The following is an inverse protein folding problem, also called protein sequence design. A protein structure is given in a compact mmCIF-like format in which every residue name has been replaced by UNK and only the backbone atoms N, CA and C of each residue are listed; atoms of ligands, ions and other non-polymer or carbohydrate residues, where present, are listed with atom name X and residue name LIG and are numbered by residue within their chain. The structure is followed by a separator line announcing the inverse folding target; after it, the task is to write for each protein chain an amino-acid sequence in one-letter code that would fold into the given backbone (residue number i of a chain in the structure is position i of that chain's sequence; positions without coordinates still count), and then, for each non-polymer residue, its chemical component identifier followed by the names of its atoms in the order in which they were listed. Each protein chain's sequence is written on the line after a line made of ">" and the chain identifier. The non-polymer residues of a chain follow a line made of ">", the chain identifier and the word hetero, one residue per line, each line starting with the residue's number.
data_IF_536545534134
#
_entry.id   IF_536545534134
#
_cell.length_a   1.000
_cell.length_b   1.000
_cell.length_c   1.000
_cell.angle_alpha   90.00
_cell.angle_beta   90.00
_cell.angle_gamma   90.00
#
_symmetry.space_group_name_H-M   'P 1'
#
loop_
_entity.id
_entity.type
_entity.pdbx_description
1 polymer ?
#
# COMPACT_ATOMS: atom_id res chain seq x y z
N UNK A 1 15.80 -1.58 -6.49
CA UNK A 1 14.93 -1.51 -5.86
C UNK A 1 13.67 -2.81 -5.98
N UNK A 2 12.86 -2.30 -7.01
CA UNK A 2 11.72 -3.15 -7.60
C UNK A 2 11.83 -4.65 -6.94
N UNK A 3 13.07 -5.39 -8.44
CA UNK A 3 13.49 -6.74 -7.66
C UNK A 3 13.98 -7.27 -6.43
N UNK A 4 14.39 -6.39 -5.57
CA UNK A 4 14.87 -6.81 -4.11
C UNK A 4 13.38 -6.62 -3.35
N UNK A 5 12.26 -5.63 -3.29
CA UNK A 5 11.19 -6.11 -2.31
C UNK A 5 10.40 -7.14 -2.69
N UNK A 6 10.33 -7.27 -4.35
CA UNK A 6 9.85 -8.55 -4.30
C UNK A 6 10.36 -10.00 -4.10
N UNK A 7 11.37 -9.88 -3.73
CA UNK A 7 12.09 -10.98 -3.22
C UNK A 7 12.45 -11.01 -1.64
N UNK A 8 11.58 -10.25 -1.07
CA UNK A 8 11.36 -10.36 0.55
C UNK A 8 9.98 -11.02 0.53
N UNK A 9 10.04 -11.85 2.03
CA UNK A 9 9.25 -12.46 1.97
C UNK A 9 8.50 -11.53 3.02
N UNK A 10 7.42 -10.69 2.27
CA UNK A 10 6.61 -10.16 3.08
C UNK A 10 5.97 -11.25 4.08
N UNK A 11 5.85 -11.24 5.29
CA UNK A 11 4.82 -12.44 6.13
C UNK A 11 3.21 -11.62 5.88
N UNK A 12 2.20 -12.36 5.37
CA UNK A 12 1.21 -11.85 5.53
C UNK A 12 -0.40 -12.82 6.36
N UNK A 13 -0.59 -11.94 7.46
CA UNK A 13 -1.14 -12.47 8.45
C UNK A 13 -2.29 -12.35 8.04
N UNK A 14 -3.05 -13.95 7.27
CA UNK A 14 -4.50 -14.02 6.76
C UNK A 14 -5.37 -14.76 7.68
N UNK A 15 -5.94 -14.21 8.52
CA UNK A 15 -7.18 -14.45 9.06
C UNK A 15 -8.48 -14.00 9.09
N UNK A 16 -9.87 -14.77 9.10
CA UNK A 16 -11.06 -14.00 8.89
C UNK A 16 -11.04 -12.40 9.37
N UNK A 17 -10.67 -12.19 10.40
CA UNK A 17 -10.88 -10.79 11.45
C UNK A 17 -10.05 -9.81 10.61
N UNK A 18 -9.10 -10.28 10.41
CA UNK A 18 -8.03 -9.63 8.90
C UNK A 18 -9.03 -9.12 7.98
N UNK A 19 -9.02 -10.17 7.29
CA UNK A 19 -9.56 -10.01 6.14
C UNK A 19 -11.15 -8.93 5.86
N UNK A 20 -11.80 -9.30 7.12
CA UNK A 20 -13.08 -8.02 7.39
C UNK A 20 -12.57 -6.81 7.37
N UNK A 21 -11.65 -6.43 8.15
CA UNK A 21 -11.03 -5.21 8.34
C UNK A 21 -10.40 -4.43 7.21
N UNK A 22 -9.50 -5.43 6.27
CA UNK A 22 -9.25 -4.95 5.22
C UNK A 22 -10.42 -4.81 4.20
N UNK A 23 -11.75 -5.51 4.12
CA UNK A 23 -12.46 -5.10 3.09
C UNK A 23 -13.06 -3.90 3.60
N UNK A 24 -13.60 -3.72 4.50
CA UNK A 24 -13.84 -2.70 5.43
C UNK A 24 -13.24 -1.51 4.93
N UNK A 25 -11.70 -1.47 5.75
CA UNK A 25 -10.71 0.02 4.88
C UNK A 25 -11.07 0.26 3.70
N UNK A 26 -10.86 -0.72 2.66
CA UNK A 26 -11.11 -0.78 1.45
C UNK A 26 -11.99 -0.61 0.13
N UNK A 27 -12.85 -0.36 1.21
CA UNK A 27 -14.37 -0.20 0.97
C UNK A 27 -14.77 1.06 0.99
N UNK A 28 -13.89 1.55 2.46
CA UNK A 28 -14.36 2.90 2.94
C UNK A 28 -13.73 3.96 1.75
N UNK A 29 -12.43 3.75 1.23
CA UNK A 29 -11.45 3.91 0.38
C UNK A 29 -11.62 3.72 -0.96
N UNK A 30 -12.96 3.28 -1.12
CA UNK A 30 -13.04 2.87 -2.99
C UNK A 30 -13.47 4.01 -3.70
N UNK A 31 -13.99 5.47 -2.92
CA UNK A 31 -14.41 6.19 -3.72
C UNK A 31 -13.07 7.44 -3.99
N UNK A 32 -11.94 7.18 -3.30
CA UNK A 32 -10.83 7.87 -3.41
C UNK A 32 -10.03 7.18 -4.49
N UNK A 33 -9.69 5.78 -4.61
CA UNK A 33 -9.33 5.34 -5.49
C UNK A 33 -9.85 5.47 -6.82
N UNK A 34 -11.36 5.44 -6.71
CA UNK A 34 -11.91 5.78 -8.54
C UNK A 34 -11.66 7.32 -8.61
N UNK A 35 -11.50 8.19 -8.09
CA UNK A 35 -11.13 9.57 -8.19
C UNK A 35 -9.75 9.27 -8.56
N UNK A 36 -8.71 8.66 -8.76
CA UNK A 36 -7.15 8.65 -9.02
C UNK A 36 -7.25 7.88 -10.23
N UNK A 37 -8.09 6.75 -10.61
CA UNK A 37 -8.42 6.13 -11.93
C UNK A 37 -9.02 7.21 -12.59
N UNK A 38 -9.80 8.03 -12.36
CA UNK A 38 -10.30 9.18 -13.72
C UNK A 38 -9.50 10.35 -13.81
N UNK A 39 -8.19 10.61 -13.32
CA UNK A 39 -7.15 11.42 -13.41
C UNK A 39 -6.47 10.99 -14.58
N UNK A 40 -6.34 11.70 -15.59
CA UNK A 40 -5.35 11.44 -16.74
C UNK A 40 -3.95 11.71 -16.57
N UNK A 41 -3.63 12.37 -16.15
CA UNK A 41 -2.39 12.96 -15.47
C UNK A 41 -1.50 11.86 -14.73
N UNK A 42 -2.08 10.65 -14.28
CA UNK A 42 -1.55 9.22 -13.76
C UNK A 42 -1.18 8.31 -14.59
N UNK A 43 -1.44 8.42 -15.71
CA UNK A 43 -1.38 7.28 -16.41
C UNK A 43 0.34 7.96 -17.37
N UNK A 44 0.61 8.31 -16.93
CA UNK A 44 2.35 8.50 -17.72
C UNK A 44 3.37 7.76 -16.54
N UNK A 45 2.95 7.48 -15.35
CA UNK A 45 3.78 6.80 -14.28
C UNK A 45 2.99 5.26 -14.40
N UNK A 46 3.94 4.51 -15.03
CA UNK A 46 3.76 2.74 -15.04
C UNK A 46 3.61 2.23 -13.43
N UNK A 47 4.70 2.83 -12.47
CA UNK A 47 4.44 2.71 -11.16
C UNK A 47 3.10 2.83 -10.33
N UNK A 48 2.66 3.92 -10.33
CA UNK A 48 1.48 4.32 -10.28
C UNK A 48 0.28 3.83 -10.42
N UNK A 49 0.01 4.11 -11.76
CA UNK A 49 -1.01 3.49 -12.33
C UNK A 49 -1.11 1.86 -12.16
N UNK A 50 -0.05 0.62 -11.77
CA UNK A 50 -0.23 -0.65 -11.50
C UNK A 50 -0.26 -0.62 -9.94
N UNK A 51 0.14 -0.11 -8.93
CA UNK A 51 -0.64 0.52 -7.82
C UNK A 51 -1.78 0.73 -7.41
N UNK A 52 -2.37 1.47 -8.38
CA UNK A 52 -4.00 1.76 -8.22
C UNK A 52 -4.76 0.34 -8.88
N UNK A 53 -4.28 -0.21 -9.85
CA UNK A 53 -4.73 -1.22 -10.54
C UNK A 53 -4.94 -2.41 -9.42
N UNK A 54 -3.96 -2.56 -9.15
CA UNK A 54 -3.50 -3.48 -7.88
C UNK A 54 -4.55 -3.51 -6.54
N UNK A 55 -4.74 -2.46 -5.52
CA UNK A 55 -5.14 -1.84 -5.01
C UNK A 55 -6.74 -1.98 -5.08
N UNK A 56 -7.19 -1.81 -6.27
CA UNK A 56 -8.71 -1.47 -6.82
C UNK A 56 -9.14 -2.76 -7.24
N UNK A 57 -8.03 -4.02 -7.64
CA UNK A 57 -8.47 -5.23 -8.04
C UNK A 57 -8.80 -6.02 -6.77
N UNK A 58 -8.09 -5.56 -5.70
CA UNK A 58 -8.28 -6.59 -4.20
C UNK A 58 -9.62 -5.96 -3.49
N UNK A 59 -9.88 -4.40 -3.56
CA UNK A 59 -11.54 -4.10 -3.38
C UNK A 59 -12.28 -4.75 -3.94
N UNK A 60 -12.42 -4.89 -5.13
CA UNK A 60 -13.46 -5.69 -5.94
C UNK A 60 -13.50 -7.45 -5.78
N UNK A 61 -11.85 -7.90 -5.38
CA UNK A 61 -12.23 -9.34 -4.95
C UNK A 61 -12.60 -9.02 -3.75
N UNK A 62 -12.46 -8.57 -2.54
CA UNK A 62 -13.28 -8.46 -1.50
C UNK A 62 -14.24 -8.03 -1.00
N UNK A 63 -14.81 -7.12 -2.21
CA UNK A 63 -16.20 -6.93 -2.37
C UNK A 63 -17.41 -7.98 -3.05
N UNK A 64 -16.51 -8.95 -3.92
CA UNK A 64 -17.50 -9.75 -4.27
C UNK A 64 -17.64 -10.90 -3.29
N UNK A 65 -16.75 -11.05 -2.52
CA UNK A 65 -16.78 -12.45 -1.67
C UNK A 65 -18.07 -11.79 -0.33
N UNK A 66 -19.49 -12.27 -0.66
CA UNK A 66 -20.54 -12.33 0.44
C UNK A 66 -19.95 -12.89 2.12
N UNK A 67 -19.47 -14.10 1.68
CA UNK A 67 -18.77 -14.57 3.44
C UNK A 67 -17.34 -14.87 3.50
N UNK A 68 -16.32 -14.30 4.42
CA UNK A 68 -15.61 -14.63 4.54
C UNK A 68 -14.67 -15.69 5.45
N UNK A 69 -15.98 -16.13 6.07
CA UNK A 69 -15.78 -17.44 7.15
C UNK A 69 -15.32 -18.52 6.90
N UNK A 70 -15.72 -18.97 5.86
CA UNK A 70 -15.93 -20.00 5.09
C UNK A 70 -15.33 -20.42 3.90
N UNK A 71 -14.08 -19.74 3.62
CA UNK A 71 -12.95 -19.70 1.81
C UNK A 71 -12.25 -20.91 2.22
N UNK A 72 -12.58 -21.47 0.92
CA UNK A 72 -11.49 -22.54 0.16
C UNK A 72 -9.54 -22.44 0.72
N UNK A 73 -9.11 -23.24 0.78
CA UNK A 73 -7.53 -22.86 1.21
C UNK A 73 -7.06 -22.24 -0.07
N UNK A 74 -6.99 -22.54 -1.34
CA UNK A 74 -6.65 -22.71 -2.63
C UNK A 74 -7.48 -20.57 -2.46
N UNK A 75 -8.55 -19.96 -2.23
CA UNK A 75 -9.42 -18.94 -2.23
C UNK A 75 -8.53 -18.36 -0.67
N UNK A 76 -7.94 -18.38 -0.01
CA UNK A 76 -6.94 -17.92 0.98
C UNK A 76 -6.10 -17.98 0.20
N UNK A 77 -5.34 -18.35 -0.09
CA UNK A 77 -3.91 -17.91 -0.63
C UNK A 77 -4.04 -17.64 -1.64
N UNK A 78 -5.15 -17.63 -2.76
CA UNK A 78 -5.36 -16.33 -3.62
C UNK A 78 -5.24 -14.51 -3.15
N UNK A 79 -6.19 -14.59 -1.93
CA UNK A 79 -6.17 -13.60 -1.46
C UNK A 79 -4.99 -13.19 -1.16
N UNK A 80 -4.20 -14.21 -0.55
CA UNK A 80 -2.78 -13.57 0.53
C UNK A 80 -2.00 -13.16 -0.90
N UNK A 81 -1.61 -13.30 -2.09
CA UNK A 81 -1.20 -13.32 -3.12
C UNK A 81 -1.52 -12.01 -3.63
N UNK A 82 -2.72 -11.62 -3.80
CA UNK A 82 -3.20 -10.17 -4.31
C UNK A 82 -3.26 -9.32 -3.43
N UNK A 83 -3.05 -9.37 -2.29
CA UNK A 83 -2.49 -8.89 -1.03
C UNK A 83 -1.08 -8.32 -0.71
N UNK A 84 -0.06 -9.28 -1.09
CA UNK A 84 1.27 -9.11 -1.47
C UNK A 84 1.45 -8.33 -2.32
N UNK A 85 0.83 -8.89 -3.72
CA UNK A 85 0.85 -8.01 -5.06
C UNK A 85 0.67 -6.33 -4.29
N UNK A 86 -0.79 -6.01 -3.96
CA UNK A 86 -1.14 -4.73 -3.58
C UNK A 86 -0.43 -3.92 -2.82
N UNK A 87 -0.07 -4.84 -1.47
CA UNK A 87 1.04 -4.26 -0.69
C UNK A 87 2.70 -3.66 -1.56
N UNK A 88 3.08 -4.87 -2.50
CA UNK A 88 4.34 -4.46 -2.52
C UNK A 88 4.41 -3.55 -3.52
N UNK A 89 3.44 -3.16 -4.45
CA UNK A 89 3.18 -2.26 -5.14
C UNK A 89 3.63 -0.99 -4.54
N UNK A 90 2.37 -0.36 -3.62
CA UNK A 90 2.41 0.43 -2.58
C UNK A 90 3.73 0.90 -1.91
N UNK A 91 4.75 -0.08 -1.73
CA UNK A 91 6.24 -0.04 -0.73
C UNK A 91 6.65 0.63 -1.97
N UNK A 92 7.10 0.16 -2.73
CA UNK A 92 7.40 0.55 -4.07
C UNK A 92 7.42 2.28 -4.93
N UNK A 93 6.18 2.15 -4.77
CA UNK A 93 5.89 4.00 -5.30
C UNK A 93 6.15 5.08 -3.72
N UNK A 94 6.30 4.44 -3.01
CA UNK A 94 6.53 5.18 -1.50
C UNK A 94 7.72 5.39 -1.53
N UNK A 95 8.73 3.98 -1.80
CA UNK A 95 9.89 4.66 -1.96
C UNK A 95 10.76 5.56 -2.91
N UNK A 96 9.79 5.12 -3.97
CA UNK A 96 10.01 6.25 -5.16
C UNK A 96 9.62 7.48 -4.94
N UNK A 97 8.36 7.79 -4.35
CA UNK A 97 8.26 9.23 -3.92
C UNK A 97 9.50 9.66 -2.60
N UNK A 98 10.12 8.77 -1.47
CA UNK A 98 11.27 9.19 -0.88
C UNK A 98 12.38 9.70 -1.72
N UNK A 99 12.70 8.55 -2.87
CA UNK A 99 13.88 9.18 -3.31
C UNK A 99 13.43 10.43 -3.89
N UNK A 100 12.67 10.40 -4.30
CA UNK A 100 12.37 11.82 -5.19
C UNK A 100 12.35 12.86 -4.21
N UNK A 101 11.36 13.22 -3.43
CA UNK A 101 11.69 14.12 -2.15
C UNK A 101 13.47 14.34 -1.90
N UNK A 102 14.73 13.24 -1.46
CA UNK A 102 15.43 13.26 -0.93
C UNK A 102 16.24 13.81 -2.24
N UNK A 103 16.07 14.27 -4.08
CA UNK A 103 16.97 14.54 -4.57
C UNK A 103 16.37 16.42 -4.57
N UNK A 104 14.87 16.77 -4.63
CA UNK A 104 14.29 17.92 -4.52
C UNK A 104 13.89 18.82 -3.81
N UNK A 105 13.60 17.97 -2.38
CA UNK A 105 12.76 18.92 -1.35
C UNK A 105 13.49 18.13 -0.21
N UNK A 106 14.71 18.70 0.46
CA UNK A 106 15.13 18.09 1.56
C UNK A 106 14.01 18.28 2.92
N UNK A 107 13.23 19.32 3.00
CA UNK A 107 12.58 19.58 4.35
C UNK A 107 11.37 18.89 4.31
N UNK A 108 10.83 18.37 3.06
CA UNK A 108 9.98 17.51 3.20
C UNK A 108 10.40 15.95 3.03
N UNK A 109 11.64 15.58 2.55
CA UNK A 109 11.94 14.00 2.76
C UNK A 109 12.28 14.34 4.51
N UNK A 110 12.96 15.00 5.02
CA UNK A 110 12.96 15.21 6.41
C UNK A 110 11.59 14.84 6.92
N UNK A 111 10.44 15.67 7.11
CA UNK A 111 9.00 15.10 7.45
C UNK A 111 8.73 14.38 7.21
N UNK A 112 8.74 13.53 5.76
CA UNK A 112 8.37 12.15 5.31
C UNK A 112 8.97 11.07 5.97
N UNK A 113 10.53 11.23 6.48
CA UNK A 113 10.83 10.26 7.21
C UNK A 113 11.18 9.95 9.05
N UNK A 114 10.67 11.37 9.21
CA UNK A 114 9.76 11.37 10.67
C UNK A 114 8.53 10.78 10.62
N UNK A 115 7.70 11.02 9.71
CA UNK A 115 6.13 10.49 9.94
C UNK A 115 6.43 8.95 8.64
N UNK A 116 7.11 7.94 8.92
CA UNK A 116 7.69 7.13 8.28
C UNK A 116 6.40 6.02 8.78
N UNK A 117 5.12 5.44 7.57
CA UNK A 117 4.43 5.07 8.39
C UNK A 117 4.64 3.32 8.97
N UNK A 118 6.21 3.01 8.41
CA UNK A 118 7.03 1.47 8.66
C UNK A 118 7.58 1.92 10.19
N UNK A 119 7.11 2.62 11.25
CA UNK A 119 8.38 3.01 12.39
C UNK A 119 7.12 3.42 13.34
N UNK A 120 7.28 2.64 14.53
CA UNK A 120 5.79 2.56 15.07
C UNK A 120 6.37 3.69 16.45
N UNK A 121 7.49 4.60 17.02
CA UNK A 121 8.09 5.46 17.65
C UNK A 121 8.24 6.45 16.96
N UNK A 122 7.55 7.33 16.18
CA UNK A 122 7.40 8.40 15.27
C UNK A 122 7.55 9.94 15.86
N UNK A 123 8.39 10.39 16.06
CA UNK A 123 8.70 11.82 16.62
C UNK A 123 8.35 13.03 15.53
N UNK A 124 7.56 13.82 15.01
CA UNK A 124 7.53 15.06 14.37
C UNK A 124 8.12 16.00 14.99
N UNK A 125 8.51 16.36 16.18
CA UNK A 125 9.58 17.17 16.98
C UNK A 125 10.70 16.95 16.80
N UNK A 126 11.62 18.28 16.22
CA UNK A 126 12.63 18.21 15.85
C UNK A 126 13.52 18.84 17.44
N UNK A 127 14.52 17.98 17.84
CA UNK A 127 15.26 18.10 18.89
C UNK A 127 16.63 18.60 18.48
N UNK A 128 17.43 19.17 19.59
CA UNK A 128 19.12 19.79 19.35
C UNK A 128 19.63 18.87 18.97
N UNK A 129 19.30 17.11 18.92
CA UNK A 129 20.27 15.95 18.96
C UNK A 129 19.98 16.13 17.48
N UNK A 130 19.65 16.35 16.69
CA UNK A 130 18.96 16.13 15.19
C UNK A 130 19.69 16.61 14.15
N UNK A 131 20.63 17.15 14.74
CA UNK A 131 21.39 18.54 13.97
C UNK A 131 23.11 17.75 13.95
#
# INVERSE_FOLDING_TARGET
>A
MRREIKGSNIPVDINVENLKDLKDFLHANRPHLQRFLENPNLFEHDSFSLMLRSLYHLVEELGYRVNLEQLPESDIKHLENDIKRAYISVLFVWLNYLEHLNQNFDYMFSLAIRTNPFVSDISVVITDEDR
#
